data_IF_334972850729
#
_entry.id   IF_334972850729
#
_cell.length_a   1.000
_cell.length_b   1.000
_cell.length_c   1.000
_cell.angle_alpha   90.00
_cell.angle_beta   90.00
_cell.angle_gamma   90.00
#
_symmetry.space_group_name_H-M   'P 1'
#
loop_
_entity.id
_entity.type
_entity.pdbx_description
1 polymer ?
#
# COMPACT_ATOMS: atom_id res chain seq x y z
N UNK A 1 15.20 -7.93 -19.96
CA UNK A 1 14.53 -7.68 -18.46
C UNK A 1 15.82 -7.71 -17.22
N UNK A 2 17.15 -8.10 -17.67
CA UNK A 2 18.22 -8.00 -16.69
C UNK A 2 18.91 -7.03 -16.06
N UNK A 3 18.85 -5.48 -16.48
CA UNK A 3 19.53 -4.59 -16.06
C UNK A 3 18.75 -3.19 -15.01
N UNK A 4 17.38 -3.73 -14.48
CA UNK A 4 17.21 -2.93 -13.67
C UNK A 4 17.75 -3.16 -12.04
N UNK A 5 16.95 -2.50 -11.06
CA UNK A 5 17.58 -2.48 -9.66
C UNK A 5 16.61 -3.69 -9.02
N UNK A 6 16.62 -4.92 -7.83
CA UNK A 6 16.43 -5.88 -7.58
C UNK A 6 16.01 -4.81 -6.14
N UNK A 7 14.95 -5.69 -5.01
CA UNK A 7 14.17 -4.86 -4.33
C UNK A 7 15.60 -4.66 -2.91
N UNK A 8 16.28 -5.49 -3.13
CA UNK A 8 17.06 -5.00 -1.84
C UNK A 8 18.20 -3.34 -2.54
N UNK A 9 18.46 -3.37 -4.26
CA UNK A 9 18.65 -1.85 -3.86
C UNK A 9 18.28 -1.14 -4.09
N UNK A 10 16.59 -1.37 -4.29
CA UNK A 10 15.68 -0.12 -4.11
C UNK A 10 15.51 0.54 -2.74
N UNK A 11 15.37 -1.05 -2.18
CA UNK A 11 14.90 -0.70 -0.59
C UNK A 11 16.30 0.50 -0.40
N UNK A 12 17.63 0.30 -0.44
CA UNK A 12 18.44 0.64 -0.40
C UNK A 12 18.63 2.54 -0.79
N UNK A 13 17.96 2.20 -2.14
CA UNK A 13 17.76 3.88 -2.66
C UNK A 13 16.75 4.33 -1.99
N UNK A 14 15.89 3.72 -1.87
CA UNK A 14 14.08 4.59 -1.32
C UNK A 14 15.17 5.28 0.27
N UNK A 15 15.53 4.22 1.00
CA UNK A 15 15.92 4.62 2.71
C UNK A 15 17.15 5.64 2.00
N UNK A 16 18.08 6.09 1.44
CA UNK A 16 18.75 6.95 1.15
C UNK A 16 18.43 8.39 0.34
N UNK A 17 17.34 8.13 0.11
CA UNK A 17 15.93 9.14 -0.51
C UNK A 17 15.66 10.65 0.48
N UNK A 18 15.49 9.87 1.52
CA UNK A 18 15.08 10.81 2.94
C UNK A 18 16.29 10.92 3.62
N UNK A 19 17.81 10.05 3.38
CA UNK A 19 19.15 10.67 4.10
C UNK A 19 19.54 11.93 3.49
N UNK A 20 20.70 12.33 4.07
CA UNK A 20 21.60 13.60 3.33
C UNK A 20 22.36 13.57 2.06
N UNK A 21 22.48 14.39 1.62
CA UNK A 21 22.65 14.82 -0.43
C UNK A 21 23.63 13.45 -0.41
N UNK A 22 24.76 13.76 0.49
CA UNK A 22 26.04 12.46 0.23
C UNK A 22 25.21 11.79 0.27
N UNK A 23 25.01 11.03 1.08
CA UNK A 23 24.90 9.82 1.32
C UNK A 23 23.92 8.72 0.05
N UNK A 24 22.89 10.09 -0.04
CA UNK A 24 22.16 9.80 -2.14
C UNK A 24 23.24 9.82 -2.88
N UNK A 25 23.98 10.68 -3.04
CA UNK A 25 24.89 10.83 -4.08
C UNK A 25 25.85 9.27 -3.95
N UNK A 26 26.16 8.92 -3.20
CA UNK A 26 27.15 7.96 -2.72
C UNK A 26 25.94 6.43 -3.35
N UNK A 27 25.01 6.21 -3.13
CA UNK A 27 24.40 5.16 -3.08
C UNK A 27 23.62 5.16 -4.91
N UNK A 28 23.37 6.16 -5.44
CA UNK A 28 23.15 6.54 -6.56
C UNK A 28 24.60 5.99 -7.38
N UNK A 29 26.01 6.52 -7.64
CA UNK A 29 27.05 6.15 -7.79
C UNK A 29 27.24 4.95 -7.62
N UNK A 30 27.12 3.98 -6.66
CA UNK A 30 27.60 2.70 -6.39
C UNK A 30 26.45 1.75 -7.30
N UNK A 31 25.04 2.20 -7.20
CA UNK A 31 23.64 1.28 -8.28
C UNK A 31 24.38 1.20 -9.20
N UNK A 32 24.72 2.53 -10.01
CA UNK A 32 25.08 3.32 -11.06
C UNK A 32 23.64 4.15 -11.92
N UNK A 33 24.01 5.12 -12.11
CA UNK A 33 23.25 6.02 -12.12
C UNK A 33 22.41 6.05 -13.58
N UNK A 34 22.58 4.85 -14.37
CA UNK A 34 21.47 4.17 -15.66
C UNK A 34 20.69 3.38 -15.45
N UNK A 35 21.24 2.46 -14.16
CA UNK A 35 20.08 1.86 -13.94
C UNK A 35 19.13 2.32 -13.00
N UNK A 36 19.98 3.29 -11.87
CA UNK A 36 18.81 4.06 -10.94
C UNK A 36 17.85 5.22 -12.03
N UNK A 37 18.19 5.38 -13.01
CA UNK A 37 17.46 6.33 -14.22
C UNK A 37 15.88 5.64 -14.82
N UNK A 38 16.70 4.54 -14.80
CA UNK A 38 15.67 3.62 -15.67
C UNK A 38 14.53 3.03 -14.44
N UNK A 39 14.89 3.05 -13.41
CA UNK A 39 13.89 3.18 -12.17
C UNK A 39 12.94 4.12 -11.79
N UNK A 40 13.74 5.61 -12.09
CA UNK A 40 13.05 6.72 -11.81
C UNK A 40 11.95 6.87 -12.96
N UNK A 41 12.14 6.68 -13.89
CA UNK A 41 11.22 6.68 -15.68
C UNK A 41 10.66 6.07 -15.76
N UNK A 42 10.66 4.41 -15.32
CA UNK A 42 9.25 3.67 -15.02
C UNK A 42 8.50 3.79 -13.92
N UNK A 43 9.26 4.49 -12.90
CA UNK A 43 7.98 5.02 -11.74
C UNK A 43 7.52 6.15 -12.09
N UNK A 44 7.53 7.29 -12.69
CA UNK A 44 7.37 8.41 -13.46
C UNK A 44 6.04 8.05 -14.56
N UNK A 45 6.34 7.20 -15.09
CA UNK A 45 5.32 6.83 -15.87
C UNK A 45 4.15 5.73 -15.99
N UNK A 46 4.60 4.95 -14.70
CA UNK A 46 3.28 4.12 -13.88
C UNK A 46 2.69 5.54 -13.05
N UNK A 47 3.03 6.50 -12.82
CA UNK A 47 3.25 7.26 -11.37
C UNK A 47 1.48 8.30 -12.52
N UNK A 48 1.98 8.44 -13.74
CA UNK A 48 1.30 9.72 -14.53
C UNK A 48 0.07 9.45 -14.90
N UNK A 49 -0.75 10.74 -14.22
CA UNK A 49 -1.79 10.65 -14.62
C UNK A 49 -2.33 10.35 -16.20
N UNK A 50 -3.67 9.56 -16.33
CA UNK A 50 -4.02 9.27 -17.48
C UNK A 50 -4.28 10.54 -18.39
N UNK A 51 -3.38 11.10 -19.51
CA UNK A 51 -3.35 12.12 -20.39
C UNK A 51 -4.59 12.65 -20.91
N UNK A 52 -5.11 14.12 -20.43
CA UNK A 52 -6.18 14.41 -21.76
C UNK A 52 -5.73 15.16 -22.76
N UNK A 53 -4.89 14.44 -23.45
CA UNK A 53 -4.52 14.90 -24.89
C UNK A 53 -5.45 14.59 -25.88
N UNK A 54 -4.94 15.17 -27.12
CA UNK A 54 -5.58 15.36 -28.12
C UNK A 54 -4.84 14.77 -29.50
N UNK A 55 -3.78 14.42 -29.38
CA UNK A 55 -2.90 14.16 -30.16
C UNK A 55 -1.66 13.82 -29.32
N UNK A 56 -0.75 12.80 -29.93
CA UNK A 56 0.60 12.38 -29.66
C UNK A 56 1.58 13.52 -29.40
N UNK A 57 2.01 13.55 -27.65
CA UNK A 57 3.16 14.65 -28.00
C UNK A 57 4.41 13.98 -27.28
N UNK A 58 5.42 14.22 -27.23
CA UNK A 58 7.00 13.41 -26.78
C UNK A 58 6.72 14.66 -25.86
N UNK A 59 7.56 14.63 -24.51
CA UNK A 59 8.10 14.85 -23.11
C UNK A 59 9.51 14.33 -23.25
N UNK A 60 10.55 15.41 -22.97
CA UNK A 60 11.65 15.08 -22.88
C UNK A 60 12.20 15.34 -21.28
N UNK A 61 13.08 14.19 -20.50
CA UNK A 61 13.63 14.67 -19.31
C UNK A 61 15.07 14.12 -19.43
N UNK A 62 15.88 15.11 -19.26
CA UNK A 62 17.12 15.30 -18.68
C UNK A 62 17.34 15.01 -17.39
N UNK A 63 18.23 13.75 -17.13
CA UNK A 63 18.58 13.70 -15.56
C UNK A 63 20.09 13.66 -15.56
N UNK A 64 20.47 14.46 -14.83
CA UNK A 64 22.32 14.99 -14.44
C UNK A 64 22.70 14.15 -13.43
N UNK A 65 23.75 13.33 -13.76
CA UNK A 65 24.27 12.83 -12.36
C UNK A 65 25.96 12.97 -12.54
N UNK A 66 26.92 13.58 -12.04
CA UNK A 66 28.16 13.32 -11.90
C UNK A 66 29.05 14.67 -13.23
N UNK A 67 28.26 14.82 -13.80
CA UNK A 67 28.43 15.94 -14.60
C UNK A 67 27.63 15.47 -16.28
N UNK A 68 27.41 14.09 -16.17
CA UNK A 68 26.75 13.49 -17.58
C UNK A 68 25.19 13.89 -17.55
N UNK A 69 24.69 13.67 -18.62
CA UNK A 69 23.74 14.21 -18.74
C UNK A 69 22.38 12.60 -19.53
N UNK A 70 21.82 11.82 -18.84
CA UNK A 70 21.28 10.99 -19.77
C UNK A 70 20.01 11.62 -20.35
N UNK A 71 18.96 11.20 -21.16
CA UNK A 71 17.86 12.22 -21.79
C UNK A 71 16.93 10.63 -22.25
N UNK A 72 15.98 10.83 -21.80
CA UNK A 72 14.97 10.15 -21.98
C UNK A 72 12.97 11.07 -22.71
N UNK A 73 12.33 10.03 -23.46
CA UNK A 73 11.48 10.55 -23.98
C UNK A 73 9.94 9.92 -23.24
N UNK A 74 8.93 10.39 -22.84
CA UNK A 74 7.27 9.86 -22.49
C UNK A 74 6.98 10.78 -23.78
N UNK A 75 6.18 8.99 -24.18
CA UNK A 75 5.14 9.44 -25.33
C UNK A 75 4.08 9.47 -24.60
N UNK A 76 2.80 10.06 -24.90
CA UNK A 76 1.84 10.86 -24.47
C UNK A 76 0.96 10.78 -25.27
N UNK A 77 -0.16 9.66 -25.23
CA UNK A 77 -1.42 9.46 -26.32
C UNK A 77 -2.66 9.72 -25.63
N UNK A 78 -3.57 9.82 -26.25
CA UNK A 78 -4.78 10.24 -25.72
C UNK A 78 -5.34 9.06 -25.03
N UNK A 79 -5.81 9.39 -24.04
CA UNK A 79 -6.44 8.21 -23.23
C UNK A 79 -5.91 6.65 -22.70
N UNK A 80 -4.27 7.13 -23.38
CA UNK A 80 -3.32 6.01 -23.11
C UNK A 80 -2.75 6.41 -21.65
N UNK A 81 -1.99 4.88 -21.01
CA UNK A 81 -1.20 5.19 -20.39
C UNK A 81 0.52 5.98 -20.62
N UNK A 82 1.11 7.22 -20.01
CA UNK A 82 2.51 7.65 -20.52
C UNK A 82 3.47 6.19 -20.58
N UNK A 83 3.98 6.08 -21.90
CA UNK A 83 5.41 5.22 -21.73
C UNK A 83 6.40 6.01 -22.15
N UNK A 84 7.48 5.62 -21.80
CA UNK A 84 9.02 5.70 -21.73
C UNK A 84 10.01 4.85 -22.42
N UNK A 85 11.14 5.95 -23.36
CA UNK A 85 11.87 5.40 -23.96
C UNK A 85 12.77 5.85 -23.64
N UNK A 86 14.21 5.34 -23.63
CA UNK A 86 15.53 5.81 -23.70
C UNK A 86 15.92 6.62 -25.37
N UNK A 87 16.70 8.11 -24.74
CA UNK A 87 16.87 8.51 -25.74
C UNK A 87 15.79 9.54 -26.14
N UNK A 88 17.01 10.68 -27.43
CA UNK A 88 15.88 12.08 -27.58
C UNK A 88 15.09 11.80 -28.64
N UNK A 89 13.72 11.64 -28.42
CA UNK A 89 12.60 11.50 -29.75
C UNK A 89 12.94 12.73 -31.03
N UNK A 90 12.20 12.84 -31.72
CA UNK A 90 12.73 13.73 -32.66
C UNK A 90 11.56 14.65 -32.93
N UNK A 91 10.56 14.57 -31.78
CA UNK A 91 9.07 15.40 -31.51
C UNK A 91 8.89 15.78 -30.31
N UNK A 92 10.15 16.26 -29.57
CA UNK A 92 9.98 16.71 -28.29
C UNK A 92 9.38 18.11 -28.39
N UNK A 93 7.97 18.25 -27.59
CA UNK A 93 7.79 19.49 -27.34
C UNK A 93 8.01 20.34 -26.15
N UNK A 94 8.20 19.71 -24.93
CA UNK A 94 9.39 20.00 -23.73
C UNK A 94 9.98 19.46 -23.28
N UNK A 95 11.18 19.48 -22.95
CA UNK A 95 12.56 18.80 -22.46
C UNK A 95 12.01 19.93 -20.81
N UNK A 96 12.16 18.71 -20.04
CA UNK A 96 12.15 19.14 -18.05
C UNK A 96 13.62 18.67 -17.41
N UNK A 97 14.32 19.45 -16.98
CA UNK A 97 15.74 18.36 -16.23
C UNK A 97 15.71 18.27 -15.08
N UNK A 98 16.30 17.54 -14.55
CA UNK A 98 16.38 17.36 -12.69
C UNK A 98 18.27 16.34 -12.66
N UNK A 99 18.37 17.13 -11.54
CA UNK A 99 19.87 16.08 -10.68
C UNK A 99 19.02 14.84 -10.57
N UNK A 100 20.15 13.55 -10.68
CA UNK A 100 19.54 12.43 -10.39
C UNK A 100 18.78 12.03 -8.66
N UNK A 101 19.91 12.89 -7.99
CA UNK A 101 19.26 13.17 -6.57
C UNK A 101 18.19 13.37 -6.28
N UNK A 102 17.94 14.56 -6.63
CA UNK A 102 16.11 15.48 -6.85
C UNK A 102 15.33 15.35 -7.05
N UNK A 103 16.06 13.98 -8.31
CA UNK A 103 14.46 12.96 -9.21
C UNK A 103 14.42 11.94 -7.77
N UNK A 104 15.09 11.58 -7.41
CA UNK A 104 15.27 10.10 -6.39
C UNK A 104 14.31 10.66 -5.03
N UNK A 105 14.25 12.19 -5.20
CA UNK A 105 13.72 12.91 -3.49
C UNK A 105 12.26 13.48 -3.56
N UNK A 106 12.35 13.60 -4.84
CA UNK A 106 10.71 13.49 -5.75
C UNK A 106 10.13 12.68 -5.53
N UNK A 107 10.65 11.62 -6.01
CA UNK A 107 10.01 10.12 -6.07
C UNK A 107 9.91 9.11 -4.73
N UNK A 108 10.75 9.30 -3.84
CA UNK A 108 11.06 8.25 -3.10
C UNK A 108 11.49 9.34 -1.88
N UNK A 109 11.51 10.33 -1.53
CA UNK A 109 11.92 11.17 -0.67
C UNK A 109 10.99 11.38 0.27
N UNK A 110 11.43 12.23 1.71
CA UNK A 110 10.18 12.40 2.73
C UNK A 110 9.17 13.44 2.78
N UNK A 111 7.97 13.17 2.82
CA UNK A 111 7.01 14.21 2.49
C UNK A 111 7.43 15.47 3.17
N UNK A 112 8.26 15.39 4.06
CA UNK A 112 8.94 16.86 4.98
C UNK A 112 9.54 17.30 3.68
N UNK A 113 10.15 17.14 2.59
CA UNK A 113 11.41 17.80 2.12
C UNK A 113 11.14 18.05 0.70
N UNK A 114 9.84 17.76 0.38
CA UNK A 114 9.13 18.68 -0.79
C UNK A 114 9.23 20.08 -0.71
N UNK A 115 10.19 20.66 -0.86
CA UNK A 115 10.62 21.87 -0.91
C UNK A 115 10.87 22.37 -2.50
N UNK A 116 9.37 23.33 -3.26
CA UNK A 116 9.22 23.55 -4.33
C UNK A 116 10.43 24.61 -5.41
N UNK A 117 11.65 24.28 -4.81
CA UNK A 117 12.77 24.95 -5.21
C UNK A 117 14.16 24.20 -6.08
N UNK A 118 13.70 22.63 -6.26
CA UNK A 118 15.04 21.53 -6.73
C UNK A 118 15.11 21.86 -8.16
N UNK A 119 13.85 22.33 -8.64
CA UNK A 119 13.62 22.16 -10.48
C UNK A 119 14.74 22.96 -11.30
N UNK A 120 15.27 22.63 -12.10
CA UNK A 120 15.76 23.39 -13.15
C UNK A 120 14.98 23.46 -14.46
N UNK A 121 13.75 24.06 -14.51
CA UNK A 121 13.15 23.64 -15.62
C UNK A 121 14.45 24.49 -16.62
N UNK A 122 14.91 23.92 -17.82
CA UNK A 122 15.48 24.05 -18.73
C UNK A 122 14.54 23.74 -19.85
N UNK A 123 13.62 24.73 -19.81
CA UNK A 123 12.23 24.43 -20.86
C UNK A 123 13.17 24.37 -22.28
N UNK A 124 13.52 23.56 -23.22
CA UNK A 124 13.90 23.90 -24.93
C UNK A 124 12.34 23.52 -25.32
N UNK A 125 11.93 24.23 -26.16
CA UNK A 125 10.84 24.45 -26.98
C UNK A 125 11.13 23.74 -27.75
N UNK A 126 11.23 22.64 -28.33
CA UNK A 126 11.36 22.14 -29.76
C UNK A 126 10.40 21.82 -30.80
N UNK A 127 9.02 23.08 -30.47
CA UNK A 127 7.62 22.82 -31.24
C UNK A 127 8.28 22.67 -32.68
N UNK A 128 7.34 22.79 -33.82
CA UNK A 128 7.05 22.83 -34.93
C UNK A 128 6.46 24.06 -34.94
N UNK A 129 7.33 24.87 -35.78
CA UNK A 129 6.60 26.21 -35.97
C UNK A 129 5.29 26.22 -37.08
N UNK A 130 4.18 26.97 -36.88
CA UNK A 130 3.50 27.43 -38.10
C UNK A 130 4.20 27.89 -39.36
N UNK A 131 4.26 27.10 -40.49
CA UNK A 131 5.05 27.44 -41.75
C UNK A 131 4.43 29.11 -42.31
N UNK A 132 5.91 29.50 -42.08
CA UNK A 132 6.11 31.22 -42.59
C UNK A 132 5.94 32.40 -41.02
N UNK A 133 5.73 31.45 -39.70
CA UNK A 133 5.26 32.15 -38.97
C UNK A 133 6.51 31.55 -37.91
N UNK A 134 7.23 32.51 -36.94
CA UNK A 134 8.32 32.00 -35.74
C UNK A 134 7.69 31.73 -35.04
N UNK A 135 6.46 31.17 -34.42
CA UNK A 135 5.81 30.68 -33.23
C UNK A 135 5.00 29.54 -33.43
N UNK A 136 4.16 28.70 -32.73
CA UNK A 136 3.71 27.39 -32.79
C UNK A 136 2.58 27.67 -32.98
N UNK A 137 1.31 26.81 -33.37
CA UNK A 137 0.06 27.13 -32.85
C UNK A 137 -0.40 26.69 -31.31
N UNK A 138 -1.74 27.51 -31.02
CA UNK A 138 -1.99 27.53 -30.33
C UNK A 138 -2.60 26.08 -29.19
N UNK A 139 -3.44 25.74 -30.21
CA UNK A 139 -3.29 24.08 -29.82
C UNK A 139 -1.91 23.56 -29.86
N UNK A 140 -0.67 23.29 -30.43
CA UNK A 140 0.35 22.72 -30.34
C UNK A 140 0.89 22.69 -28.99
N UNK A 141 0.63 24.80 -28.40
CA UNK A 141 1.07 24.90 -27.03
C UNK A 141 0.28 23.80 -26.08
N UNK A 142 -1.25 23.99 -26.50
CA UNK A 142 -2.03 23.64 -25.55
C UNK A 142 -1.86 21.98 -25.43
N UNK A 143 -1.86 21.16 -26.57
CA UNK A 143 -1.25 19.72 -26.31
C UNK A 143 -0.02 19.33 -25.23
N UNK A 144 1.37 20.15 -25.82
CA UNK A 144 2.30 20.28 -25.07
C UNK A 144 1.82 20.70 -23.52
N UNK A 145 1.15 21.57 -23.25
CA UNK A 145 1.24 21.85 -21.76
C UNK A 145 0.45 20.76 -20.64
N UNK A 146 -0.72 20.05 -21.50
CA UNK A 146 -1.33 18.93 -21.15
C UNK A 146 -0.14 17.66 -21.03
N UNK A 147 0.51 17.80 -22.31
CA UNK A 147 1.35 16.94 -21.96
C UNK A 147 2.55 16.21 -20.90
N UNK A 148 2.99 17.67 -20.66
CA UNK A 148 3.92 17.90 -19.78
C UNK A 148 3.21 17.72 -18.18
N UNK A 149 1.95 18.38 -18.28
CA UNK A 149 1.20 18.08 -17.23
C UNK A 149 1.03 16.80 -16.50
N UNK A 150 0.92 16.17 -17.24
CA UNK A 150 0.75 14.44 -17.58
C UNK A 150 1.80 14.03 -16.69
N UNK A 151 2.74 14.13 -17.80
CA UNK A 151 4.17 13.45 -17.00
C UNK A 151 5.11 14.03 -15.98
N UNK A 152 4.33 15.56 -15.76
CA UNK A 152 5.07 15.79 -14.00
C UNK A 152 4.06 15.78 -13.32
N UNK A 153 2.77 15.24 -13.23
CA UNK A 153 2.08 14.68 -11.84
C UNK A 153 2.08 12.94 -11.51
N UNK A 154 3.37 12.54 -12.84
CA UNK A 154 4.10 11.19 -12.15
C UNK A 154 5.59 11.17 -11.00
N UNK A 155 5.64 12.62 -11.25
CA UNK A 155 6.90 12.94 -10.15
C UNK A 155 6.44 13.82 -8.69
N UNK A 156 4.95 13.97 -9.50
CA UNK A 156 4.27 14.76 -7.60
C UNK A 156 3.83 13.68 -6.94
N UNK A 157 3.98 13.89 -5.53
CA UNK A 157 3.95 13.23 -4.51
C UNK A 157 2.52 13.26 -3.79
N UNK A 158 1.70 14.18 -4.61
CA UNK A 158 0.45 14.65 -3.94
C UNK A 158 -0.37 13.13 -3.71
N UNK A 159 -1.17 12.68 -2.72
CA UNK A 159 -1.99 11.72 -2.20
C UNK A 159 -3.01 11.36 -3.54
N UNK A 160 -2.92 10.05 -3.99
CA UNK A 160 -4.04 9.95 -4.90
C UNK A 160 -5.24 9.27 -4.22
N UNK A 161 -6.31 9.19 -4.32
CA UNK A 161 -7.98 8.86 -4.24
C UNK A 161 -7.78 7.44 -4.23
N UNK A 162 -7.73 6.71 -3.56
CA UNK A 162 -7.63 5.02 -3.82
C UNK A 162 -8.88 4.63 -4.40
N UNK A 163 -10.16 4.82 -4.45
CA UNK A 163 -10.92 4.68 -5.49
C UNK A 163 -10.80 5.07 -6.89
N UNK A 164 -10.08 6.10 -7.06
CA UNK A 164 -9.81 6.37 -8.60
C UNK A 164 -8.56 4.98 -9.26
N UNK A 165 -8.03 4.70 -7.78
CA UNK A 165 -7.02 3.94 -8.05
C UNK A 165 -7.67 2.81 -8.57
N UNK A 166 -8.24 2.10 -7.46
CA UNK A 166 -9.06 0.89 -7.86
C UNK A 166 -9.60 0.80 -9.11
N UNK A 167 -10.53 1.60 -9.53
CA UNK A 167 -11.43 2.01 -11.00
C UNK A 167 -10.21 2.03 -11.89
N UNK A 168 -9.08 2.56 -11.75
CA UNK A 168 -7.58 2.93 -13.10
C UNK A 168 -7.48 1.41 -12.66
N UNK A 169 -6.43 0.93 -11.98
CA UNK A 169 -6.27 -0.30 -12.12
C UNK A 169 -7.38 -1.97 -12.03
N UNK A 170 -8.27 -1.93 -12.13
CA UNK A 170 -9.37 -3.22 -12.48
C UNK A 170 -9.59 -3.49 -10.99
N UNK A 171 -9.21 -3.22 -9.80
CA UNK A 171 -9.32 -3.91 -8.82
C UNK A 171 -10.70 -3.28 -8.10
N UNK A 172 -11.59 -4.45 -8.00
CA UNK A 172 -13.08 -4.51 -7.04
C UNK A 172 -13.39 -4.10 -6.19
N UNK A 173 -12.24 -3.56 -5.22
CA UNK A 173 -12.43 -3.09 -4.00
C UNK A 173 -12.67 -2.00 -3.57
N UNK A 174 -13.42 -1.23 -4.91
CA UNK A 174 -14.23 -0.13 -5.10
C UNK A 174 -15.87 -0.15 -7.09
N UNK A 175 -16.45 1.09 -6.25
CA UNK A 175 -17.43 1.10 -7.31
C UNK A 175 -18.22 -0.02 -7.60
N UNK A 176 -18.26 -0.82 -7.28
CA UNK A 176 -18.58 -2.44 -7.43
C UNK A 176 -19.47 -2.86 -6.60
N UNK A 177 -18.44 -4.35 -6.49
CA UNK A 177 -19.06 -5.33 -5.27
C UNK A 177 -18.84 -5.02 -4.14
N UNK A 178 -17.87 -4.04 -3.85
CA UNK A 178 -16.99 -3.89 -2.65
C UNK A 178 -16.86 -1.86 -2.60
N UNK A 179 -17.08 -1.72 -1.28
CA UNK A 179 -16.48 -0.28 -1.17
C UNK A 179 -15.84 0.03 -0.21
N UNK A 180 -14.46 -0.81 -0.23
CA UNK A 180 -13.40 -0.97 0.61
C UNK A 180 -12.60 0.09 0.94
N UNK A 181 -12.37 1.21 -0.22
CA UNK A 181 -11.37 1.68 -0.48
C UNK A 181 -11.54 3.27 0.91
N UNK A 182 -12.75 3.66 1.33
CA UNK A 182 -12.67 4.24 2.14
C UNK A 182 -12.21 3.91 3.79
N UNK A 183 -12.66 2.67 3.75
CA UNK A 183 -12.12 1.70 5.14
C UNK A 183 -10.20 2.04 4.91
N UNK A 184 -10.12 1.72 3.78
CA UNK A 184 -8.11 1.71 3.40
C UNK A 184 -7.65 2.92 3.99
N UNK A 185 -8.10 3.87 3.17
CA UNK A 185 -7.72 5.35 3.78
C UNK A 185 -7.96 5.96 4.88
N UNK A 186 -8.59 5.43 5.69
CA UNK A 186 -8.99 6.05 6.88
C UNK A 186 -7.78 5.12 7.43
N UNK A 187 -7.03 4.03 7.47
CA UNK A 187 -6.42 3.18 8.14
C UNK A 187 -4.99 3.31 7.92
N UNK A 188 -4.82 3.42 6.50
CA UNK A 188 -3.39 3.25 5.93
C UNK A 188 -2.74 4.39 5.57
N UNK A 189 -3.60 5.83 5.62
CA UNK A 189 -2.96 7.15 5.03
C UNK A 189 -2.08 7.62 6.30
N UNK A 190 -1.77 7.03 7.31
CA UNK A 190 -0.54 7.64 7.80
C UNK A 190 0.83 7.08 7.23
N UNK A 191 0.52 5.53 6.71
CA UNK A 191 1.79 4.85 6.28
C UNK A 191 2.20 5.36 4.77
N UNK A 192 1.39 6.17 4.01
CA UNK A 192 1.40 6.67 2.68
C UNK A 192 3.17 6.55 2.28
N UNK A 193 3.71 7.74 3.03
CA UNK A 193 4.93 8.09 2.47
C UNK A 193 5.87 7.48 3.81
N UNK A 194 5.55 6.56 4.36
CA UNK A 194 6.43 5.80 4.87
C UNK A 194 7.19 4.28 3.90
N UNK A 195 8.44 4.56 4.07
CA UNK A 195 9.28 3.38 3.60
C UNK A 195 8.39 1.45 3.87
N UNK A 196 6.98 1.34 3.34
CA UNK A 196 6.40 0.33 4.12
C UNK A 196 6.69 -0.93 3.55
N UNK A 197 7.10 -1.95 3.80
CA UNK A 197 6.31 -3.30 3.42
C UNK A 197 4.99 -3.68 3.11
N UNK A 198 4.55 -4.24 2.48
CA UNK A 198 3.05 -4.56 2.09
C UNK A 198 2.65 -5.62 1.35
N UNK A 199 2.20 -7.05 1.93
CA UNK A 199 2.02 -8.54 1.82
C UNK A 199 0.12 -8.33 1.27
N UNK A 200 0.21 -8.34 0.08
CA UNK A 200 -1.27 -9.18 0.17
C UNK A 200 -1.32 -10.76 -0.59
N UNK A 201 -2.03 -10.96 -0.09
CA UNK A 201 -2.12 -12.88 -0.32
C UNK A 201 -3.59 -12.65 -1.34
N UNK A 202 -3.45 -13.13 -2.78
CA UNK A 202 -4.47 -13.49 -3.24
C UNK A 202 -3.59 -11.89 -4.60
N UNK A 203 -3.42 -12.29 -5.75
CA UNK A 203 -2.63 -10.77 -7.00
C UNK A 203 -3.87 -11.35 -7.61
N UNK A 204 -4.93 -12.25 -7.91
CA UNK A 204 -6.09 -12.02 -9.08
C UNK A 204 -5.73 -12.39 -10.13
N UNK A 205 -6.63 -12.66 -11.49
CA UNK A 205 -6.27 -13.22 -12.28
C UNK A 205 -6.40 -14.54 -12.34
N UNK A 206 -6.56 -15.32 -11.61
CA UNK A 206 -6.38 -16.47 -10.70
C UNK A 206 -5.58 -17.44 -12.05
N UNK A 207 -5.57 -18.58 -12.35
CA UNK A 207 -4.69 -19.44 -13.24
C UNK A 207 -3.63 -18.35 -14.66
N UNK A 208 -4.22 -17.62 -14.63
CA UNK A 208 -3.44 -16.75 -15.84
C UNK A 208 -2.41 -16.00 -15.68
N UNK A 209 -0.97 -16.37 -16.00
CA UNK A 209 0.19 -16.20 -15.58
C UNK A 209 0.57 -14.20 -15.34
N UNK A 210 -0.37 -13.84 -16.59
CA UNK A 210 -0.32 -12.28 -16.94
C UNK A 210 -1.45 -12.06 -16.73
N UNK A 211 -2.43 -12.14 -16.09
CA UNK A 211 -3.82 -11.78 -15.58
C UNK A 211 -3.76 -11.23 -13.83
N UNK A 212 -4.24 -10.19 -13.96
CA UNK A 212 -4.32 -9.95 -11.96
C UNK A 212 -3.35 -8.60 -11.88
N UNK A 213 -2.93 -8.60 -10.33
CA UNK A 213 -2.13 -7.33 -9.84
C UNK A 213 -2.91 -6.08 -9.66
N UNK A 214 -3.94 -5.86 -9.87
CA UNK A 214 -4.86 -4.55 -10.11
C UNK A 214 -4.50 -3.50 -9.10
N UNK A 215 -4.83 -4.53 -7.46
CA UNK A 215 -4.86 -4.21 -6.42
C UNK A 215 -3.23 -4.13 -5.84
N UNK A 216 -2.24 -4.71 -6.46
CA UNK A 216 -0.55 -4.44 -6.44
C UNK A 216 -0.18 -3.29 -6.73
N UNK A 217 -0.45 -2.83 -7.97
CA UNK A 217 -0.61 -1.58 -8.65
C UNK A 217 -1.25 -0.51 -7.94
N UNK A 218 -2.79 -0.77 -6.92
CA UNK A 218 -3.19 0.23 -6.60
C UNK A 218 -2.23 0.46 -5.24
N UNK A 219 -1.47 -0.28 -4.62
CA UNK A 219 -0.84 -0.47 -3.50
C UNK A 219 0.55 0.02 -3.77
N UNK A 220 0.83 -0.26 -4.93
CA UNK A 220 2.55 0.72 -5.63
C UNK A 220 2.33 2.34 -5.68
N UNK A 221 1.14 2.42 -6.12
CA UNK A 221 0.55 3.90 -6.34
C UNK A 221 0.63 4.82 -4.94
N UNK A 222 -0.10 4.02 -4.22
CA UNK A 222 -0.46 4.80 -2.93
C UNK A 222 0.80 4.52 -2.13
N UNK A 223 1.17 3.71 -1.89
CA UNK A 223 2.67 3.96 -0.82
C UNK A 223 4.05 4.29 -2.14
N UNK A 224 4.13 5.63 -1.88
CA UNK A 224 5.10 5.92 -2.92
C UNK A 224 6.50 5.40 -2.41
N UNK A 225 7.01 4.95 -1.27
CA UNK A 225 7.94 4.61 -0.85
C UNK A 225 7.96 2.84 -0.62
N UNK A 226 6.37 2.60 -0.72
CA UNK A 226 6.68 1.12 -0.61
C UNK A 226 6.82 -0.12 -1.46
N UNK A 227 7.03 -0.99 -0.76
CA UNK A 227 7.77 -2.47 -1.58
C UNK A 227 6.34 -3.40 -1.51
N UNK A 228 5.84 -3.23 -2.44
CA UNK A 228 4.54 -4.70 -2.63
C UNK A 228 5.01 -6.07 -3.08
N UNK A 229 4.39 -6.91 -1.97
CA UNK A 229 4.70 -8.10 -2.33
C UNK A 229 3.23 -9.21 -2.54
N UNK A 230 2.92 -10.19 -3.18
CA UNK A 230 1.48 -10.47 -3.66
C UNK A 230 1.76 -11.86 -3.54
N UNK A 231 1.38 -12.76 -2.49
CA UNK A 231 1.32 -14.36 -2.93
C UNK A 231 0.04 -14.54 -3.29
N UNK A 232 0.38 -15.99 -4.51
CA UNK A 232 -0.42 -16.42 -4.60
C UNK A 232 -0.09 -17.94 -5.10
N UNK A 233 -1.75 -18.86 -5.19
CA UNK A 233 -1.36 -19.75 -5.20
C UNK A 233 -0.48 -20.48 -7.23
N UNK A 234 -1.27 -19.55 -7.82
CA UNK A 234 -0.05 -19.71 -9.40
C UNK A 234 0.90 -18.89 -9.12
N UNK A 235 2.00 -18.97 -10.56
CA UNK A 235 2.79 -18.61 -11.04
C UNK A 235 2.27 -17.07 -11.45
N UNK A 236 3.37 -16.12 -10.63
CA UNK A 236 2.44 -14.24 -11.01
C UNK A 236 4.07 -13.62 -11.54
N UNK A 237 5.03 -14.48 -11.85
CA UNK A 237 6.23 -13.71 -12.42
C UNK A 237 5.96 -12.81 -13.35
N UNK A 238 5.54 -12.97 -14.08
CA UNK A 238 5.29 -11.90 -15.30
C UNK A 238 4.77 -10.55 -15.17
N UNK A 239 4.18 -10.40 -13.87
CA UNK A 239 3.65 -9.10 -13.18
C UNK A 239 4.43 -8.40 -12.92
N UNK A 240 6.00 -9.05 -12.04
CA UNK A 240 7.03 -8.48 -11.88
C UNK A 240 7.40 -7.00 -12.68
N UNK A 241 7.30 -6.13 -11.26
CA UNK A 241 7.88 -4.85 -12.05
C UNK A 241 8.61 -4.40 -10.57
N UNK A 242 9.27 -3.00 -10.89
CA UNK A 242 9.65 -2.50 -9.56
C UNK A 242 8.91 -2.12 -8.96
N UNK A 243 9.34 -2.63 -7.16
CA UNK A 243 8.35 -2.18 -6.36
C UNK A 243 7.34 -3.53 -5.93
N UNK A 244 7.51 -4.08 -7.31
CA UNK A 244 6.08 -5.24 -6.68
C UNK A 244 7.05 -6.70 -7.33
N UNK A 245 7.08 -7.57 -6.06
CA UNK A 245 7.41 -8.65 -6.10
C UNK A 245 6.35 -9.42 -5.92
N UNK A 246 5.83 -10.86 -6.79
CA UNK A 246 5.46 -11.80 -6.35
C UNK A 246 5.73 -13.31 -6.18
N UNK A 247 5.27 -13.60 -5.82
CA UNK A 247 5.36 -15.07 -4.56
C UNK A 247 4.91 -15.81 -4.93
N UNK A 248 5.02 -17.00 -5.19
CA UNK A 248 3.99 -18.30 -5.67
C UNK A 248 4.11 -19.03 -4.47
N UNK A 249 3.23 -19.53 -3.46
CA UNK A 249 2.83 -19.91 -2.26
C UNK A 249 1.18 -20.73 -2.15
N UNK A 250 1.07 -21.32 -1.65
CA UNK A 250 -0.03 -21.78 -0.60
C UNK A 250 -0.40 -20.83 0.40
N UNK A 251 -1.61 -20.39 0.42
CA UNK A 251 -1.82 -19.73 1.83
C UNK A 251 -2.48 -20.35 2.71
N UNK A 252 -2.34 -21.58 2.61
CA UNK A 252 -2.63 -22.91 3.26
C UNK A 252 -2.24 -23.71 3.72
N UNK A 253 -0.31 -23.11 3.17
CA UNK A 253 0.82 -23.58 3.76
C UNK A 253 1.44 -22.92 4.82
N UNK A 254 1.50 -23.01 6.16
CA UNK A 254 1.88 -22.11 7.09
C UNK A 254 3.59 -21.88 7.20
N UNK A 255 4.14 -23.07 6.33
CA UNK A 255 5.90 -23.18 6.62
C UNK A 255 6.21 -22.42 5.09
N UNK A 256 5.56 -22.23 4.40
CA UNK A 256 5.87 -21.36 2.96
C UNK A 256 5.74 -20.04 3.28
N UNK A 257 4.54 -19.53 3.85
CA UNK A 257 4.26 -18.32 4.45
C UNK A 257 5.00 -17.48 5.46
N UNK A 258 5.58 -18.84 6.61
CA UNK A 258 6.48 -17.94 7.68
C UNK A 258 8.15 -17.79 6.73
N UNK A 259 8.09 -18.76 5.96
CA UNK A 259 9.81 -18.42 5.32
C UNK A 259 9.64 -17.31 4.32
N UNK A 260 8.27 -17.15 3.73
CA UNK A 260 7.59 -16.02 3.06
C UNK A 260 8.54 -14.81 3.57
N UNK A 261 7.60 -14.97 4.76
CA UNK A 261 7.46 -13.77 6.07
C UNK A 261 9.07 -13.46 6.73
N UNK A 262 10.01 -14.32 6.90
CA UNK A 262 11.54 -14.54 7.26
C UNK A 262 11.82 -13.67 6.33
N UNK A 263 11.94 -13.63 4.85
CA UNK A 263 12.91 -13.40 3.79
C UNK A 263 12.45 -11.81 3.57
N UNK A 264 11.05 -11.53 3.54
CA UNK A 264 10.78 -10.51 2.67
C UNK A 264 9.71 -9.50 3.95
N UNK A 265 10.03 -9.76 5.21
CA UNK A 265 9.38 -9.64 6.18
C UNK A 265 10.22 -8.55 7.18
N UNK A 266 10.14 -8.00 8.21
CA UNK A 266 8.70 -7.56 8.90
C UNK A 266 7.44 -6.63 7.91
N UNK A 267 6.16 -7.22 8.23
CA UNK A 267 5.65 -6.05 7.22
C UNK A 267 4.52 -5.34 7.92
N UNK A 268 4.53 -3.69 7.74
CA UNK A 268 3.90 -2.89 8.07
C UNK A 268 2.23 -3.18 7.66
N UNK A 269 2.09 -4.15 6.88
CA UNK A 269 0.63 -4.20 6.34
C UNK A 269 0.43 -5.61 5.37
N UNK A 270 -0.37 -6.54 6.36
CA UNK A 270 -0.63 -7.81 5.69
C UNK A 270 -1.86 -7.85 5.21
N UNK A 271 -2.64 -8.34 4.10
CA UNK A 271 -3.93 -8.21 3.87
C UNK A 271 -4.30 -9.82 3.28
N UNK A 272 -5.24 -10.41 3.74
CA UNK A 272 -5.78 -11.42 3.08
C UNK A 272 -6.73 -11.48 2.13
N UNK A 273 -6.62 -11.70 0.82
CA UNK A 273 -7.46 -11.30 0.13
C UNK A 273 -7.32 -12.43 -1.10
N UNK A 274 -7.32 -13.59 -0.47
CA UNK A 274 -6.82 -14.69 -1.30
C UNK A 274 -7.99 -15.69 -1.53
N UNK A 275 -8.07 -16.83 -1.09
CA UNK A 275 -9.13 -18.04 -1.43
C UNK A 275 -10.41 -17.58 -0.71
N UNK A 276 -10.43 -17.07 0.06
CA UNK A 276 -11.68 -16.50 1.04
C UNK A 276 -11.97 -17.99 1.86
N UNK A 277 -11.28 -19.50 1.78
CA UNK A 277 -11.87 -20.64 2.44
C UNK A 277 -11.40 -20.30 3.69
N UNK A 278 -12.64 -20.24 5.12
CA UNK A 278 -12.34 -20.00 5.90
C UNK A 278 -11.11 -20.72 6.75
N UNK A 279 -10.70 -22.05 6.12
CA UNK A 279 -9.70 -22.71 6.90
C UNK A 279 -8.20 -22.10 6.52
N UNK A 280 -8.13 -21.29 5.37
CA UNK A 280 -7.42 -20.89 5.01
C UNK A 280 -6.84 -19.77 5.62
N UNK A 281 -7.99 -18.75 5.53
CA UNK A 281 -8.14 -17.61 6.67
C UNK A 281 -7.30 -17.28 8.01
N UNK A 282 -7.95 -18.47 8.79
CA UNK A 282 -7.23 -18.80 10.07
C UNK A 282 -5.85 -19.52 9.77
N UNK A 283 -5.32 -20.43 8.84
CA UNK A 283 -3.88 -20.47 8.80
C UNK A 283 -2.83 -19.46 8.18
N UNK A 284 -3.80 -18.34 7.53
CA UNK A 284 -2.59 -17.60 6.99
C UNK A 284 -2.53 -16.42 8.28
N UNK A 285 -3.58 -16.18 8.92
CA UNK A 285 -3.56 -15.17 10.23
C UNK A 285 -2.27 -15.90 11.47
N UNK A 286 -3.09 -17.05 11.76
CA UNK A 286 -2.02 -17.45 12.56
C UNK A 286 -0.31 -17.39 12.22
N UNK A 287 -0.28 -17.69 10.40
CA UNK A 287 1.11 -18.06 10.75
C UNK A 287 1.62 -16.40 10.40
N UNK A 288 0.96 -15.29 9.60
CA UNK A 288 1.63 -14.15 9.17
C UNK A 288 1.65 -13.13 10.63
N UNK A 289 -0.02 -13.18 11.22
CA UNK A 289 0.32 -11.95 11.76
C UNK A 289 1.50 -12.06 12.89
N UNK A 290 2.45 -12.92 13.52
CA UNK A 290 3.35 -13.19 13.99
C UNK A 290 4.19 -11.64 13.01
N UNK A 291 4.55 -11.89 12.09
CA UNK A 291 5.24 -10.93 10.82
C UNK A 291 4.76 -9.94 10.79
N UNK A 292 4.03 -9.20 11.26
CA UNK A 292 2.99 -8.04 11.31
C UNK A 292 4.09 -7.26 12.53
N UNK A 293 4.96 -5.91 11.94
CA UNK A 293 5.66 -5.53 12.79
C UNK A 293 4.60 -4.62 13.89
N UNK A 294 5.04 -4.63 15.07
CA UNK A 294 4.40 -3.82 16.08
C UNK A 294 3.93 -2.26 15.77
N UNK A 295 2.97 -1.80 15.47
CA UNK A 295 2.23 -0.52 14.77
C UNK A 295 1.67 -0.48 13.82
N UNK A 296 1.75 -2.04 12.66
CA UNK A 296 1.23 -2.22 11.56
C UNK A 296 -0.15 -2.81 11.52
N UNK A 297 -0.20 -3.54 10.64
CA UNK A 297 -2.11 -3.96 10.19
C UNK A 297 -1.95 -5.02 9.34
N UNK A 298 -3.01 -5.65 10.15
CA UNK A 298 -3.74 -7.30 9.21
C UNK A 298 -4.96 -6.62 9.29
N UNK A 299 -5.11 -7.61 7.58
CA UNK A 299 -6.80 -7.32 7.10
C UNK A 299 -6.72 -8.24 6.23
N UNK A 300 -8.00 -8.48 6.59
CA UNK A 300 -9.34 -9.94 6.19
C UNK A 300 -10.03 -9.11 5.10
N UNK A 301 -10.06 -9.60 3.94
CA UNK A 301 -11.03 -9.67 3.02
C UNK A 301 -12.32 -10.17 3.12
N UNK A 302 -13.39 -10.17 2.75
CA UNK A 302 -14.54 -10.93 1.80
C UNK A 302 -15.00 -12.06 2.65
N UNK A 303 -15.38 -11.10 3.89
CA UNK A 303 -15.57 -12.25 5.29
C UNK A 303 -16.78 -12.80 4.92
N UNK A 304 -17.88 -12.77 4.35
CA UNK A 304 -19.13 -13.03 3.33
C UNK A 304 -18.96 -14.52 3.45
N UNK A 305 -17.89 -15.02 3.10
CA UNK A 305 -17.70 -16.62 2.47
C UNK A 305 -18.05 -16.96 3.95
N UNK A 306 -17.86 -16.61 5.21
CA UNK A 306 -18.13 -17.71 6.29
C UNK A 306 -19.57 -18.01 6.36
N UNK A 307 -20.34 -17.81 6.01
CA UNK A 307 -22.10 -18.11 5.86
C UNK A 307 -21.87 -18.85 4.53
N UNK A 308 -21.14 -19.62 3.97
CA UNK A 308 -21.31 -20.34 3.36
C UNK A 308 -20.47 -22.01 2.79
N UNK A 309 -21.00 -22.78 3.08
CA UNK A 309 -20.34 -24.25 3.20
C UNK A 309 -19.18 -24.71 2.12
N UNK A 310 -19.95 -23.57 1.22
CA UNK A 310 -18.87 -23.91 -0.15
C UNK A 310 -17.38 -23.68 0.13
N UNK A 311 -17.18 -22.98 1.19
CA UNK A 311 -15.44 -22.03 1.72
C UNK A 311 -15.29 -22.61 2.79
N UNK A 312 -15.82 -23.77 3.49
CA UNK A 312 -15.57 -23.94 4.61
C UNK A 312 -16.76 -23.46 6.07
N UNK A 313 -17.50 -22.62 5.45
CA UNK A 313 -18.59 -21.43 6.29
C UNK A 313 -19.53 -22.40 6.14
N UNK A 314 -20.22 -21.95 7.55
CA UNK A 314 -22.04 -22.41 7.67
C UNK A 314 -22.52 -22.16 6.99
N UNK A 315 -23.48 -22.71 6.37
CA UNK A 315 -24.80 -22.31 6.11
C UNK A 315 -26.08 -21.53 7.11
N UNK A 316 -25.60 -20.55 7.62
CA UNK A 316 -26.63 -20.13 9.05
C UNK A 316 -26.51 -18.89 8.80
N UNK A 317 -27.29 -18.10 9.96
CA UNK A 317 -27.49 -16.77 10.12
C UNK A 317 -26.37 -16.22 11.14
N UNK A 318 -25.43 -17.32 11.21
CA UNK A 318 -24.78 -16.57 12.23
C UNK A 318 -23.23 -17.83 12.05
N UNK A 319 -22.20 -16.74 11.86
CA UNK A 319 -20.89 -17.79 11.56
C UNK A 319 -20.36 -18.50 12.52
N UNK A 320 -19.64 -19.19 12.55
CA UNK A 320 -19.68 -20.28 13.43
C UNK A 320 -17.79 -20.08 13.91
N UNK A 321 -17.26 -20.71 14.90
CA UNK A 321 -16.16 -20.70 15.31
C UNK A 321 -14.59 -20.72 14.60
N UNK A 322 -15.38 -22.07 13.26
CA UNK A 322 -14.26 -22.18 12.41
C UNK A 322 -13.77 -21.62 11.34
N UNK A 323 -14.78 -20.04 11.14
CA UNK A 323 -14.66 -19.10 10.06
C UNK A 323 -13.91 -17.82 10.35
N UNK A 324 -13.60 -17.05 9.37
CA UNK A 324 -12.85 -15.63 8.89
C UNK A 324 -13.41 -15.02 9.99
N UNK A 325 -15.57 -14.87 10.17
CA UNK A 325 -15.97 -14.16 11.35
C UNK A 325 -15.89 -14.55 12.71
N UNK A 326 -15.46 -15.77 12.81
CA UNK A 326 -15.47 -16.94 13.42
C UNK A 326 -13.85 -16.28 14.40
N UNK A 327 -13.26 -16.41 13.57
CA UNK A 327 -11.59 -15.75 14.16
C UNK A 327 -12.05 -14.06 14.68
N UNK A 328 -12.59 -13.34 13.83
CA UNK A 328 -12.61 -12.13 14.29
C UNK A 328 -13.31 -11.66 15.69
N UNK A 329 -14.65 -12.56 15.90
CA UNK A 329 -14.85 -12.68 16.76
C UNK A 329 -14.38 -13.12 18.06
N UNK A 330 -13.32 -14.28 17.95
CA UNK A 330 -12.84 -14.35 19.12
C UNK A 330 -11.51 -13.66 19.60
N UNK A 331 -11.17 -12.51 18.62
CA UNK A 331 -10.38 -11.29 18.34
C UNK A 331 -10.62 -10.45 19.62
N UNK A 332 -12.02 -10.64 19.76
CA UNK A 332 -12.49 -9.31 20.56
C UNK A 332 -12.32 -9.86 21.89
N UNK A 333 -12.43 -11.14 22.31
CA UNK A 333 -12.47 -11.67 23.50
C UNK A 333 -10.39 -11.84 23.65
N UNK A 334 -9.75 -11.80 22.86
CA UNK A 334 -8.37 -11.68 22.75
C UNK A 334 -7.99 -10.28 23.18
N UNK A 335 -8.63 -9.09 22.77
CA UNK A 335 -8.64 -8.39 23.20
C UNK A 335 -8.02 -7.83 24.71
N UNK A 336 -9.65 -7.98 25.34
CA UNK A 336 -9.65 -8.08 26.65
C UNK A 336 -9.33 -9.18 27.61
N UNK A 337 -8.30 -9.67 26.88
CA UNK A 337 -7.63 -11.08 27.80
C UNK A 337 -7.30 -10.88 29.38
N UNK A 338 -6.75 -9.69 29.16
CA UNK A 338 -6.30 -9.03 31.02
C UNK A 338 -7.32 -8.85 31.94
N UNK A 339 -8.52 -8.55 31.26
CA UNK A 339 -9.64 -8.40 32.40
C UNK A 339 -10.41 -9.88 32.61
N UNK A 340 -9.77 -11.14 32.14
CA UNK A 340 -10.13 -12.53 32.09
C UNK A 340 -9.82 -12.64 33.71
N UNK A 341 -10.55 -13.78 34.37
CA UNK A 341 -10.15 -14.12 35.74
C UNK A 341 -8.89 -14.87 35.70
N UNK A 342 -7.97 -14.64 36.73
CA UNK A 342 -6.12 -15.33 36.28
C UNK A 342 -6.30 -16.39 36.19
N UNK A 343 -7.06 -17.49 37.06
CA UNK A 343 -7.08 -18.57 36.06
C UNK A 343 -7.28 -18.65 34.84
N UNK A 344 -7.96 -18.16 34.36
CA UNK A 344 -8.40 -18.19 32.86
C UNK A 344 -7.64 -17.74 31.85
N UNK A 345 -6.34 -17.25 32.05
CA UNK A 345 -5.95 -16.39 31.22
C UNK A 345 -4.42 -17.22 30.55
N UNK A 346 -4.92 -18.43 30.44
CA UNK A 346 -4.52 -19.38 29.14
C UNK A 346 -4.06 -19.23 27.94
N UNK A 347 -4.08 -20.10 26.80
CA UNK A 347 -3.54 -19.80 25.44
C UNK A 347 -4.02 -18.75 25.05
N UNK A 348 -5.11 -18.32 25.61
CA UNK A 348 -6.14 -16.99 24.98
C UNK A 348 -4.90 -15.30 25.48
N UNK A 349 -4.24 -15.70 25.72
CA UNK A 349 -3.49 -14.24 26.71
C UNK A 349 -2.29 -14.39 25.79
N UNK A 350 -1.80 -15.57 24.76
CA UNK A 350 -0.95 -15.00 23.87
C UNK A 350 -1.24 -14.47 22.54
N UNK A 351 -2.25 -14.57 22.14
CA UNK A 351 -3.00 -14.49 20.75
C UNK A 351 -3.56 -13.24 21.13
N UNK A 352 -3.49 -12.52 22.56
CA UNK A 352 -4.34 -11.36 22.74
C UNK A 352 -3.24 -10.34 23.03
N UNK A 353 -2.46 -10.30 23.89
CA UNK A 353 -0.88 -9.88 23.76
C UNK A 353 -0.43 -9.03 23.00
N UNK A 354 -0.39 -9.57 21.53
CA UNK A 354 -0.44 -9.02 20.46
C UNK A 354 -0.93 -7.58 19.83
N UNK A 355 -2.36 -7.79 20.08
CA UNK A 355 -3.66 -7.31 19.58
C UNK A 355 -3.91 -5.86 20.00
N UNK A 356 -3.79 -4.39 19.45
CA UNK A 356 -3.82 -3.63 20.35
C UNK A 356 -5.10 -2.80 19.67
N UNK A 357 -6.11 -3.50 18.78
CA UNK A 357 -7.31 -2.91 18.45
C UNK A 357 -8.01 -3.67 16.96
N UNK A 358 -9.31 -3.45 17.34
CA UNK A 358 -9.68 -4.32 16.13
C UNK A 358 -11.05 -3.43 15.10
N UNK A 359 -11.01 -3.41 13.73
CA UNK A 359 -12.41 -2.80 13.06
C UNK A 359 -12.76 -3.77 12.10
N UNK A 360 -13.80 -3.83 12.13
CA UNK A 360 -14.73 -4.56 11.57
C UNK A 360 -16.23 -3.98 10.61
N UNK A 361 -15.76 -3.82 9.95
CA UNK A 361 -16.75 -3.21 8.16
C UNK A 361 -17.36 -4.19 8.15
N UNK A 362 -18.62 -3.99 6.91
CA UNK A 362 -19.20 -4.74 5.82
C UNK A 362 -17.96 -5.72 5.24
N UNK A 363 -17.78 -7.12 5.18
CA UNK A 363 -16.76 -7.67 4.41
C UNK A 363 -14.93 -7.47 4.69
N UNK A 364 -15.11 -6.20 5.45
CA UNK A 364 -13.70 -6.22 5.84
C UNK A 364 -13.35 -6.51 7.01
N UNK A 365 -12.27 -6.64 7.70
CA UNK A 365 -11.59 -6.72 9.14
C UNK A 365 -10.48 -6.09 9.59
N UNK A 366 -9.69 -4.54 9.93
CA UNK A 366 -8.74 -4.32 10.63
C UNK A 366 -8.00 -4.91 11.56
N UNK A 367 -6.70 -5.47 11.94
CA UNK A 367 -6.82 -5.92 13.17
C UNK A 367 -5.18 -5.13 13.59
N UNK A 368 -5.06 -4.11 14.28
CA UNK A 368 -3.78 -3.33 14.74
C UNK A 368 -2.79 -4.19 15.97
N UNK A 369 -1.57 -4.50 15.08
CA UNK A 369 -0.71 -5.47 15.71
C UNK A 369 0.06 -4.63 16.81
N UNK A 370 -0.26 -4.79 18.01
CA UNK A 370 0.92 -3.87 18.99
C UNK A 370 0.78 -4.48 20.40
N UNK A 371 1.05 -3.95 21.49
CA UNK A 371 1.47 -4.14 22.38
C UNK A 371 0.26 -3.93 23.03
N UNK A 372 -0.54 -4.99 23.63
CA UNK A 372 -1.66 -5.54 24.92
C UNK A 372 -1.68 -5.80 26.38
N UNK A 373 -0.58 -5.08 26.83
CA UNK A 373 -0.23 -5.13 28.10
C UNK A 373 -0.38 -4.29 29.37
N UNK A 374 -1.54 -3.47 28.83
CA UNK A 374 -2.07 -2.19 29.95
C UNK A 374 -1.81 -2.38 31.11
N UNK A 375 -2.69 -4.14 31.67
CA UNK A 375 -2.87 -4.96 32.68
C UNK A 375 -4.62 -4.40 32.71
N UNK A 376 -4.97 -5.36 33.44
CA UNK A 376 -6.60 -5.78 33.78
C UNK A 376 -7.11 -4.68 34.96
N UNK A 377 -8.53 -4.55 34.87
CA UNK A 377 -8.91 -3.80 36.03
C UNK A 377 -8.49 -4.02 37.53
N UNK A 378 -8.13 -3.47 38.18
CA UNK A 378 -7.12 -3.75 39.46
C UNK A 378 -8.12 -4.78 40.68
N UNK A 379 -8.18 -5.44 41.25
CA UNK A 379 -8.47 -6.41 42.45
C UNK A 379 -9.54 -5.33 42.76
N UNK A 380 -9.28 -4.38 43.46
CA UNK A 380 -9.90 -3.50 44.54
C UNK A 380 -11.27 -2.66 44.01
N UNK A 381 -10.94 -3.16 42.96
CA UNK A 381 -12.36 -2.47 41.69
C UNK A 381 -13.62 -3.46 41.92
N UNK A 382 -14.68 -3.40 42.81
CA UNK A 382 -15.51 -4.42 43.31
C UNK A 382 -16.11 -4.98 41.55
N UNK A 383 -16.01 -6.30 41.76
CA UNK A 383 -16.75 -6.94 40.60
C UNK A 383 -18.35 -7.59 40.62
N UNK A 384 -18.98 -6.88 41.44
CA UNK A 384 -20.63 -6.89 41.62
C UNK A 384 -20.84 -5.45 41.73
N UNK A 385 -22.16 -5.32 40.27
CA UNK A 385 -22.86 -3.84 40.40
C UNK A 385 -23.05 -3.10 41.84
N UNK A 386 -23.09 -1.81 41.76
CA UNK A 386 -23.73 -1.47 42.96
C UNK A 386 -25.15 -1.93 42.78
N UNK A 387 -25.50 -2.43 43.96
CA UNK A 387 -26.64 -2.32 44.18
C UNK A 387 -27.37 -1.44 45.05
N UNK A 388 -28.37 -0.54 44.63
CA UNK A 388 -28.75 0.87 45.43
C UNK A 388 -29.79 -0.29 46.56
N UNK A 389 -29.42 0.45 47.90
CA UNK A 389 -30.01 -0.23 48.90
C UNK A 389 -31.06 -0.64 48.91
N UNK A 390 -31.55 -1.90 48.97
CA UNK A 390 -33.08 -1.91 49.11
C UNK A 390 -32.91 -1.96 50.61
N UNK A 391 -33.78 -0.67 51.03
CA UNK A 391 -34.44 -0.47 52.30
C UNK A 391 -33.37 -0.12 53.97
N UNK A 392 -32.75 1.02 53.49
CA UNK A 392 -33.17 1.96 55.40
C UNK A 392 -34.36 2.37 55.48
N UNK A 393 -35.36 1.04 55.78
CA UNK A 393 -36.78 1.21 56.23
C UNK A 393 -36.87 0.58 57.67
N UNK A 394 -35.57 0.59 58.50
CA UNK A 394 -35.97 0.63 60.05
C UNK A 394 -35.32 2.18 60.67
N UNK A 395 -36.64 2.98 60.95
CA UNK A 395 -36.66 3.93 61.55
C UNK A 395 -36.54 3.66 62.93
N UNK A 396 -36.16 4.35 64.35
CA UNK A 396 -36.03 4.29 65.48
C UNK A 396 -37.12 4.34 65.81
N UNK A 397 -37.81 3.61 66.90
CA UNK A 397 -38.74 3.33 67.77
C UNK A 397 -38.65 4.65 68.93
N UNK A 398 -39.79 5.60 68.31
CA UNK A 398 -39.69 6.19 69.54
C UNK A 398 -40.36 5.91 71.16
N UNK A 399 -39.59 5.77 71.63
CA UNK A 399 -40.29 5.61 72.95
C UNK A 399 -41.34 6.82 73.50
N UNK A 400 -42.21 6.64 73.57
CA UNK A 400 -43.05 7.53 74.58
C UNK A 400 -43.96 7.03 75.01
N UNK A 401 -44.00 7.01 76.78
CA UNK A 401 -45.86 7.05 77.28
C UNK A 401 -44.67 5.23 78.58
#
# INVERSE_FOLDING_TARGET
MTDLLNTEELERLIAAAGGPDRALDEVVTELGADRVNRVLVDEIAFRADLPDVDRLTEVGLDVEHGGATTSFTFTVRPHEPVRVSEGVGDRIAQSVAYSCADLVRELFGSAREHYASRRALKSRFEVANIPGKNRPSLESVLAMQKATAAVLSGIDSRPPDLGALAARYYSDKWGGLHWFTPHYERHLRGLRDEPVRVLEIGIGGFQGAESGGGSLNMWRRYFARGLVFGVDLFDKSPLDRPRVTTLRGDQNDPATLTEIARRHGPFDVVIDDGSHVNEHILTSFAALFPHVRTGGLYVIEDLWTSYLSGYGGDDSTTAGPRTGLGLVKRLVDALHHEEHPPALRGERFAEGAGIAGLHVYRNIAFIDKGVNLDGGIPLYIPRKAFAPNAGAAGGPTSSSG
#
